data_IF_398660616007
#
_entry.id   IF_398660616007
#
_cell.length_a   1.000
_cell.length_b   1.000
_cell.length_c   1.000
_cell.angle_alpha   90.00
_cell.angle_beta   90.00
_cell.angle_gamma   90.00
#
_symmetry.space_group_name_H-M   'P 1'
#
loop_
_entity.id
_entity.type
_entity.pdbx_description
1 polymer ?
#
# COMPACT_ATOMS: atom_id res chain seq x y z
N UNK A 1 54.10 -12.93 -14.75
CA UNK A 1 54.42 -11.71 -16.21
C UNK A 1 53.92 -12.98 -17.30
N UNK A 2 53.27 -12.78 -18.15
CA UNK A 2 52.48 -11.54 -18.94
C UNK A 2 51.23 -11.77 -19.35
N UNK A 3 50.12 -11.13 -19.52
CA UNK A 3 48.92 -10.94 -19.82
C UNK A 3 49.41 -11.44 -21.66
N UNK A 4 47.62 -11.40 -22.14
CA UNK A 4 47.40 -10.64 -24.01
C UNK A 4 45.82 -11.05 -23.35
N UNK A 5 45.22 -9.89 -23.00
CA UNK A 5 44.30 -8.38 -23.96
C UNK A 5 43.56 -9.26 -25.26
N UNK A 6 42.52 -9.33 -25.20
CA UNK A 6 41.20 -9.54 -26.63
C UNK A 6 41.75 -8.21 -26.89
N UNK A 7 41.63 -8.25 -28.57
CA UNK A 7 41.28 -7.33 -29.60
C UNK A 7 40.28 -7.44 -30.20
N UNK A 8 39.58 -6.43 -29.45
CA UNK A 8 38.21 -6.05 -30.37
C UNK A 8 38.75 -5.55 -31.99
N UNK A 9 38.22 -6.16 -32.79
CA UNK A 9 37.70 -5.96 -34.29
C UNK A 9 37.31 -7.30 -34.97
N UNK A 10 35.88 -7.83 -34.92
CA UNK A 10 35.48 -8.24 -36.13
C UNK A 10 33.76 -7.74 -36.22
N UNK A 11 33.87 -6.68 -37.27
CA UNK A 11 32.24 -6.06 -37.41
C UNK A 11 31.81 -7.05 -38.76
N UNK A 12 30.95 -6.74 -38.66
CA UNK A 12 30.12 -7.33 -40.07
C UNK A 12 29.72 -9.07 -40.33
N UNK A 13 28.17 -9.06 -40.08
CA UNK A 13 27.09 -9.63 -40.75
C UNK A 13 26.87 -10.91 -41.38
N UNK A 14 26.17 -11.43 -41.65
CA UNK A 14 24.70 -11.58 -41.44
C UNK A 14 24.35 -12.88 -42.01
N UNK A 15 23.37 -13.13 -40.74
CA UNK A 15 22.55 -14.64 -41.13
C UNK A 15 21.01 -14.38 -40.27
N UNK A 16 19.89 -13.98 -41.11
CA UNK A 16 18.20 -14.12 -40.75
C UNK A 16 18.03 -15.04 -39.48
N UNK A 17 17.96 -14.50 -38.29
CA UNK A 17 17.15 -15.18 -36.98
C UNK A 17 16.07 -13.89 -36.53
N UNK A 18 14.85 -14.79 -36.80
CA UNK A 18 13.61 -14.07 -36.82
C UNK A 18 13.31 -12.70 -35.58
N UNK A 19 13.90 -11.45 -35.54
CA UNK A 19 13.66 -10.63 -34.16
C UNK A 19 12.41 -10.82 -33.56
N UNK A 20 11.97 -12.19 -32.52
CA UNK A 20 10.72 -11.83 -31.93
C UNK A 20 10.80 -10.65 -31.00
N UNK A 21 10.72 -9.49 -31.38
CA UNK A 21 10.44 -8.54 -30.74
C UNK A 21 9.14 -8.78 -29.60
N UNK A 22 10.30 -8.67 -28.06
CA UNK A 22 8.74 -9.05 -27.38
C UNK A 22 7.65 -8.16 -27.22
N UNK A 23 6.77 -8.27 -27.98
CA UNK A 23 5.12 -7.72 -27.59
C UNK A 23 5.01 -7.45 -26.21
N UNK A 24 5.40 -6.26 -25.59
CA UNK A 24 5.08 -5.91 -24.03
C UNK A 24 3.42 -6.11 -24.33
N UNK A 25 2.59 -7.23 -23.49
CA UNK A 25 1.34 -7.57 -23.96
C UNK A 25 1.34 -6.10 -22.63
N UNK A 26 0.67 -4.90 -22.74
CA UNK A 26 0.37 -3.93 -21.71
C UNK A 26 -0.59 -4.18 -20.97
N UNK A 27 -0.95 -5.34 -19.89
CA UNK A 27 -2.35 -5.60 -19.45
C UNK A 27 -2.81 -4.32 -19.03
N UNK A 28 -4.27 -3.93 -18.95
CA UNK A 28 -4.55 -2.43 -18.07
C UNK A 28 -4.74 -3.02 -16.46
N UNK A 29 -3.64 -2.04 -15.98
CA UNK A 29 -4.00 -2.10 -15.28
C UNK A 29 -4.91 -1.67 -14.09
N UNK A 30 -5.89 -2.53 -13.94
CA UNK A 30 -7.44 -1.95 -13.21
C UNK A 30 -6.14 -1.43 -11.87
N UNK A 31 -6.77 -0.15 -11.14
CA UNK A 31 -6.89 0.23 -9.64
C UNK A 31 -7.67 -1.00 -8.74
N UNK A 32 -6.66 -0.95 -8.06
CA UNK A 32 -6.78 -1.81 -6.13
C UNK A 32 -8.30 -0.92 -5.91
N UNK A 33 -9.17 -1.49 -5.79
CA UNK A 33 -10.38 -1.31 -4.96
C UNK A 33 -9.83 -1.25 -3.40
N UNK A 34 -10.46 0.17 -3.01
CA UNK A 34 -9.84 0.35 -1.20
C UNK A 34 -10.26 -0.99 -0.90
N UNK A 35 -11.19 -1.26 -0.58
CA UNK A 35 -11.91 -2.34 0.20
C UNK A 35 -10.82 -3.72 0.08
N UNK A 36 -10.78 -4.08 -1.45
CA UNK A 36 -9.53 -5.10 -1.79
C UNK A 36 -8.50 -4.76 -1.70
N UNK A 37 -7.37 -3.81 -1.29
CA UNK A 37 -6.58 -3.42 -0.66
C UNK A 37 -6.52 -3.69 0.96
N UNK A 38 -7.64 -3.07 1.75
CA UNK A 38 -7.50 -3.19 2.87
C UNK A 38 -7.69 -4.52 3.48
N UNK A 39 -8.63 -5.52 3.21
CA UNK A 39 -8.53 -7.07 2.93
C UNK A 39 -8.03 -7.82 3.41
N UNK A 40 -6.58 -7.03 2.00
CA UNK A 40 -5.52 -7.94 1.63
C UNK A 40 -4.25 -7.78 2.99
N UNK A 41 -4.53 -6.35 3.08
CA UNK A 41 -3.74 -5.82 3.91
C UNK A 41 -3.75 -6.61 5.45
N UNK A 42 -5.32 -6.57 5.77
CA UNK A 42 -5.54 -7.37 7.34
C UNK A 42 -6.02 -5.93 7.94
N UNK A 43 -6.00 -4.72 8.01
CA UNK A 43 -5.47 -3.93 9.04
C UNK A 43 -6.31 -2.72 8.10
N UNK A 44 -6.78 -1.77 9.31
CA UNK A 44 -7.33 0.27 8.67
C UNK A 44 -6.65 0.96 9.97
N UNK A 45 -6.08 2.15 9.03
CA UNK A 45 -5.39 3.02 9.80
C UNK A 45 -6.36 4.15 9.76
N UNK A 46 -7.35 4.31 11.64
CA UNK A 46 -8.44 5.39 11.70
C UNK A 46 -7.41 6.37 12.16
N UNK A 47 -7.86 7.81 12.06
CA UNK A 47 -7.72 9.02 12.68
C UNK A 47 -8.89 9.08 13.69
N UNK A 48 -8.29 10.00 14.67
CA UNK A 48 -9.05 10.06 15.94
C UNK A 48 -8.45 11.62 16.74
N UNK A 49 -9.52 12.31 17.45
CA UNK A 49 -8.82 13.52 18.36
C UNK A 49 -8.99 13.40 19.72
N UNK A 50 -8.85 12.32 20.06
CA UNK A 50 -9.17 12.04 21.65
C UNK A 50 -10.29 12.83 22.17
N UNK A 51 -11.71 12.45 21.38
CA UNK A 51 -12.86 13.20 22.31
C UNK A 51 -13.59 11.91 22.99
N UNK A 52 -13.19 12.17 24.55
CA UNK A 52 -13.83 11.21 24.70
C UNK A 52 -15.69 11.54 25.33
N UNK A 53 -16.50 10.56 25.17
CA UNK A 53 -16.34 9.37 24.95
C UNK A 53 -16.39 8.58 23.66
N UNK A 54 -16.00 9.91 22.47
CA UNK A 54 -16.55 8.84 21.10
C UNK A 54 -15.51 8.78 20.51
N UNK A 55 -13.83 9.07 20.80
CA UNK A 55 -13.10 8.33 20.05
C UNK A 55 -11.94 9.24 20.73
N UNK A 56 -11.43 8.19 21.69
CA UNK A 56 -10.19 8.57 22.67
C UNK A 56 -8.94 7.36 22.72
N UNK A 57 -8.03 7.68 23.39
CA UNK A 57 -7.18 6.51 23.78
C UNK A 57 -7.49 5.90 24.78
N UNK A 58 -7.07 4.92 25.19
CA UNK A 58 -7.01 4.45 26.59
C UNK A 58 -5.97 5.07 27.08
N UNK A 59 -5.28 4.56 28.20
CA UNK A 59 -4.16 4.79 28.83
C UNK A 59 -3.20 4.34 28.47
N UNK A 60 -3.55 2.64 27.89
CA UNK A 60 -2.45 1.60 26.99
C UNK A 60 -2.25 2.28 25.79
N UNK A 61 -2.94 3.22 25.34
CA UNK A 61 -2.56 4.42 24.12
C UNK A 61 -3.79 3.00 22.68
N UNK A 62 -4.50 2.39 23.31
CA UNK A 62 -5.66 1.68 22.30
C UNK A 62 -6.66 2.93 22.12
N UNK A 63 -6.89 2.81 20.94
CA UNK A 63 -8.35 3.71 20.18
C UNK A 63 -9.51 2.91 20.83
N UNK A 64 -10.23 3.33 21.11
CA UNK A 64 -11.41 3.20 21.99
C UNK A 64 -12.69 4.29 22.00
N UNK A 65 -13.69 3.90 22.05
CA UNK A 65 -15.20 4.73 22.17
C UNK A 65 -16.09 4.48 21.20
N UNK A 66 -17.17 5.49 21.10
CA UNK A 66 -18.40 4.91 20.74
C UNK A 66 -18.38 4.39 19.25
N UNK A 67 -17.78 5.51 18.73
CA UNK A 67 -17.56 5.11 17.07
C UNK A 67 -16.63 4.23 16.58
N UNK A 68 -15.16 4.32 17.09
CA UNK A 68 -14.48 3.29 16.76
C UNK A 68 -14.65 1.69 17.35
N UNK A 69 -15.73 1.40 17.92
CA UNK A 69 -15.93 0.51 18.62
C UNK A 69 -17.11 -0.42 17.59
N UNK A 70 -17.72 0.61 17.40
CA UNK A 70 -19.04 0.49 16.04
C UNK A 70 -18.01 -0.08 14.87
N UNK A 71 -17.08 1.06 14.62
CA UNK A 71 -16.34 0.72 13.31
C UNK A 71 -15.67 -0.80 13.60
N UNK A 72 -15.13 -1.27 14.55
CA UNK A 72 -14.23 -2.23 14.51
C UNK A 72 -15.52 -3.65 14.34
N UNK A 73 -16.91 -3.28 14.90
CA UNK A 73 -17.79 -4.29 14.84
C UNK A 73 -18.49 -4.67 13.41
N UNK A 74 -18.23 -3.51 12.47
CA UNK A 74 -18.48 -3.92 11.06
C UNK A 74 -17.26 -4.14 10.72
N UNK A 75 -16.20 -3.88 10.46
CA UNK A 75 -15.39 -4.15 10.04
C UNK A 75 -14.51 -5.55 10.06
N UNK A 76 -14.80 -6.61 11.33
CA UNK A 76 -14.61 -7.63 11.87
C UNK A 76 -15.55 -8.79 10.71
N UNK A 77 -16.69 -8.25 10.52
CA UNK A 77 -17.64 -8.69 9.85
C UNK A 77 -17.55 -8.77 8.37
N UNK A 78 -16.68 -7.84 7.70
CA UNK A 78 -15.83 -7.31 6.55
C UNK A 78 -14.71 -8.43 6.54
N UNK A 79 -14.26 -9.04 7.63
CA UNK A 79 -12.77 -9.62 7.42
C UNK A 79 -11.52 -8.88 7.76
N UNK A 80 -12.01 -7.32 8.05
CA UNK A 80 -10.43 -6.48 8.59
C UNK A 80 -11.18 -6.64 10.31
N UNK A 81 -9.81 -7.10 10.60
CA UNK A 81 -9.95 -7.71 12.18
C UNK A 81 -8.72 -6.84 13.21
N UNK A 82 -8.19 -5.65 12.03
CA UNK A 82 -7.19 -4.61 13.19
C UNK A 82 -7.22 -3.63 13.35
N UNK A 83 -7.70 -2.78 13.84
CA UNK A 83 -7.77 -1.43 13.61
C UNK A 83 -6.16 -0.70 14.70
N UNK A 84 -5.67 0.05 13.36
CA UNK A 84 -4.67 0.91 13.65
C UNK A 84 -4.85 2.31 14.15
N UNK A 85 -4.91 3.14 15.43
CA UNK A 85 -5.28 4.19 15.59
C UNK A 85 -4.40 5.11 15.53
N UNK A 86 -4.72 6.44 14.70
CA UNK A 86 -3.66 7.84 14.75
C UNK A 86 -4.53 8.58 15.06
N UNK A 87 -3.77 9.02 16.17
CA UNK A 87 -4.12 10.40 17.26
C UNK A 87 -4.04 11.32 16.45
N UNK A 88 -4.46 12.60 16.04
CA UNK A 88 -4.18 13.37 15.25
C UNK A 88 -4.92 14.93 16.06
N UNK A 89 -4.90 16.20 15.86
CA UNK A 89 -5.92 17.37 15.67
C UNK A 89 -6.88 17.17 15.11
N UNK A 90 -7.46 17.64 15.18
CA UNK A 90 -9.35 17.36 14.58
C UNK A 90 -8.87 18.06 13.41
N UNK A 91 -8.60 19.65 13.21
CA UNK A 91 -8.32 19.62 12.21
C UNK A 91 -7.67 19.12 10.78
N UNK A 92 -6.97 18.58 11.25
CA UNK A 92 -6.26 17.26 10.64
C UNK A 92 -6.72 16.56 9.64
N UNK A 93 -8.19 16.11 10.47
CA UNK A 93 -8.57 14.74 10.05
C UNK A 93 -8.83 14.53 8.71
N UNK A 94 -9.41 15.35 8.32
CA UNK A 94 -9.69 15.55 6.50
C UNK A 94 -8.09 15.72 5.78
N UNK A 95 -7.58 16.73 6.21
CA UNK A 95 -5.88 16.65 5.29
C UNK A 95 -5.26 15.56 5.61
N UNK A 96 -5.24 14.61 6.98
CA UNK A 96 -4.77 12.95 6.77
C UNK A 96 -5.25 11.90 6.18
N UNK A 97 -6.71 11.99 6.07
CA UNK A 97 -7.24 11.42 4.84
C UNK A 97 -6.99 11.45 3.85
N UNK A 98 -6.97 12.51 2.90
CA UNK A 98 -6.53 12.84 1.98
C UNK A 98 -5.03 12.54 1.09
N UNK A 99 -4.15 12.68 2.53
CA UNK A 99 -2.69 12.42 2.48
C UNK A 99 -2.30 10.88 1.85
N UNK A 100 -3.33 10.21 2.61
CA UNK A 100 -2.87 8.54 1.98
C UNK A 100 -2.30 7.82 3.51
#
# INVERSE_FOLDING_TARGET
MTTPIFTRRKLLVSAAGLAVAPVLITSPAFAEDSLERIKKQGFIRVGFANEAPYGYATPDGKLTGEAPEVAKAVLAKMGINEVDGVLTEFGSLIPGLMAG
#
